data_IF_429231465321
#
_entry.id   IF_429231465321
#
_cell.length_a   1.000
_cell.length_b   1.000
_cell.length_c   1.000
_cell.angle_alpha   90.00
_cell.angle_beta   90.00
_cell.angle_gamma   90.00
#
_symmetry.space_group_name_H-M   'P 1'
#
loop_
_entity.id
_entity.type
_entity.pdbx_description
1 polymer ?
#
# COMPACT_ATOMS: atom_id res chain seq x y z
N UNK A 1 7.12 -4.70 -20.91
CA UNK A 1 7.72 -5.21 -20.78
C UNK A 1 8.45 -5.63 -19.70
N UNK A 2 8.61 -7.31 -20.01
CA UNK A 2 8.88 -7.82 -18.64
C UNK A 2 9.99 -8.14 -18.53
N UNK A 3 10.53 -8.73 -17.56
CA UNK A 3 11.73 -8.98 -16.76
C UNK A 3 11.98 -10.09 -16.15
N UNK A 4 12.93 -10.91 -16.59
CA UNK A 4 13.01 -12.00 -16.01
C UNK A 4 14.64 -12.36 -15.44
N UNK A 5 15.68 -11.54 -15.64
CA UNK A 5 17.02 -11.57 -15.00
C UNK A 5 17.33 -10.23 -14.88
N UNK A 6 18.26 -9.71 -13.98
CA UNK A 6 18.63 -8.43 -14.15
C UNK A 6 19.68 -8.22 -15.13
N UNK A 7 20.32 -8.96 -15.89
CA UNK A 7 20.93 -8.52 -17.10
C UNK A 7 19.86 -8.02 -18.33
N UNK A 8 18.96 -8.16 -18.38
CA UNK A 8 17.78 -7.64 -19.45
C UNK A 8 18.14 -6.15 -18.93
N UNK A 9 18.12 -5.84 -17.77
CA UNK A 9 18.51 -4.22 -17.32
C UNK A 9 19.52 -3.53 -18.50
N UNK A 10 20.39 -4.53 -18.43
CA UNK A 10 21.90 -3.70 -19.19
C UNK A 10 21.01 -3.49 -20.87
N UNK A 11 19.64 -3.67 -21.17
CA UNK A 11 19.16 -3.47 -22.72
C UNK A 11 18.21 -2.22 -23.16
N UNK A 12 17.95 -1.39 -21.58
CA UNK A 12 16.92 -0.50 -21.75
C UNK A 12 18.28 0.65 -21.85
N UNK A 13 17.75 1.54 -22.66
CA UNK A 13 18.63 2.88 -23.56
C UNK A 13 18.34 4.02 -21.90
N UNK A 14 17.82 3.78 -20.94
CA UNK A 14 17.95 4.62 -20.01
C UNK A 14 19.30 4.43 -19.55
N UNK A 15 19.78 5.50 -18.65
CA UNK A 15 21.29 5.76 -17.92
C UNK A 15 20.96 5.52 -16.68
N UNK A 16 19.47 5.41 -16.14
CA UNK A 16 19.37 4.98 -14.20
C UNK A 16 17.74 4.51 -14.30
N UNK A 17 17.69 3.72 -13.56
CA UNK A 17 16.64 2.69 -13.42
C UNK A 17 16.61 2.84 -12.10
N UNK A 18 15.28 3.22 -11.90
CA UNK A 18 15.22 2.60 -10.27
C UNK A 18 14.09 1.21 -10.06
N UNK A 19 14.87 0.81 -9.68
CA UNK A 19 14.51 -0.98 -8.77
C UNK A 19 13.13 -0.62 -7.63
N UNK A 20 12.04 -0.61 -8.14
CA UNK A 20 10.92 -0.52 -7.36
C UNK A 20 10.01 -1.83 -7.28
N UNK A 21 10.64 -2.88 -7.72
CA UNK A 21 9.78 -4.07 -7.96
C UNK A 21 8.76 -5.16 -6.59
N UNK A 22 9.64 -4.34 -5.28
CA UNK A 22 8.64 -5.17 -4.28
C UNK A 22 9.20 -6.62 -4.03
N UNK A 23 8.17 -6.74 -3.95
CA UNK A 23 8.52 -8.42 -3.66
C UNK A 23 8.52 -9.14 -4.95
N UNK A 24 8.85 -9.07 -6.07
CA UNK A 24 8.71 -9.31 -7.65
C UNK A 24 10.65 -9.10 -7.16
N UNK A 25 11.70 -8.62 -6.48
CA UNK A 25 12.77 -8.40 -6.77
C UNK A 25 13.51 -9.47 -6.16
N UNK A 26 12.87 -10.52 -5.26
CA UNK A 26 13.38 -12.08 -4.86
C UNK A 26 13.60 -12.99 -6.24
N UNK A 27 12.48 -12.92 -7.18
CA UNK A 27 12.72 -13.65 -8.24
C UNK A 27 13.69 -13.19 -9.16
N UNK A 28 13.88 -11.75 -9.41
CA UNK A 28 14.26 -11.20 -10.15
C UNK A 28 15.87 -11.11 -9.94
N UNK A 29 16.15 -10.97 -8.83
CA UNK A 29 17.88 -11.30 -8.08
C UNK A 29 18.64 -12.35 -7.57
N UNK A 30 17.20 -13.10 -7.32
CA UNK A 30 17.08 -14.21 -6.31
C UNK A 30 17.78 -14.01 -5.13
N UNK A 31 16.99 -13.11 -4.80
CA UNK A 31 17.44 -13.04 -3.18
C UNK A 31 16.61 -13.16 -2.10
N UNK A 32 16.70 -14.50 -1.67
CA UNK A 32 16.03 -15.02 -0.38
C UNK A 32 15.74 -14.15 0.26
N UNK A 33 16.66 -13.28 0.91
CA UNK A 33 16.54 -12.28 2.42
C UNK A 33 14.98 -11.29 1.67
N UNK A 34 14.48 -11.32 0.52
CA UNK A 34 13.60 -10.43 0.15
C UNK A 34 12.41 -11.44 0.72
N UNK A 35 11.11 -10.68 2.00
CA UNK A 35 10.07 -11.40 2.35
C UNK A 35 9.08 -10.71 1.83
N UNK A 36 7.36 -11.21 1.95
CA UNK A 36 6.53 -10.23 1.47
C UNK A 36 6.05 -9.58 2.78
N UNK A 37 5.61 -8.54 2.45
CA UNK A 37 4.42 -7.43 3.40
C UNK A 37 3.27 -7.29 2.87
N UNK A 38 2.50 -8.13 3.56
CA UNK A 38 0.89 -7.58 2.95
C UNK A 38 0.56 -6.28 3.46
N UNK A 39 -0.10 -5.44 2.65
CA UNK A 39 -0.85 -4.38 2.89
C UNK A 39 -1.80 -4.37 2.35
N UNK A 40 -3.40 -3.80 2.68
CA UNK A 40 -4.68 -4.06 2.22
C UNK A 40 -4.32 -2.60 2.27
N UNK A 41 -5.18 -2.01 1.33
CA UNK A 41 -5.65 -0.16 1.21
C UNK A 41 -7.16 -0.49 0.96
N UNK A 42 -7.95 0.41 1.52
CA UNK A 42 -9.69 0.34 1.01
C UNK A 42 -9.36 1.81 -0.05
N UNK A 43 -9.83 1.78 -1.42
CA UNK A 43 -9.86 3.10 -1.70
C UNK A 43 -11.17 3.36 -2.14
N UNK A 44 -11.49 4.80 -1.81
CA UNK A 44 -12.82 5.51 -1.68
C UNK A 44 -12.75 6.55 -3.04
N UNK A 45 -13.99 6.82 -3.10
CA UNK A 45 -13.83 7.41 -4.29
C UNK A 45 -14.20 8.70 -3.62
N UNK A 46 -12.95 10.21 -4.85
CA UNK A 46 -12.41 11.20 -4.32
C UNK A 46 -13.66 11.86 -4.05
N UNK A 47 -13.13 12.75 -2.99
CA UNK A 47 -13.66 13.82 -2.09
C UNK A 47 -12.85 15.20 -2.11
N UNK A 48 -13.06 16.02 -3.00
CA UNK A 48 -12.57 17.27 -3.88
C UNK A 48 -12.21 18.22 -1.97
N UNK A 49 -13.61 18.03 -1.46
CA UNK A 49 -13.70 18.80 0.27
C UNK A 49 -12.60 18.38 0.86
N UNK A 50 -11.97 17.43 0.63
CA UNK A 50 -11.02 16.44 1.95
C UNK A 50 -9.67 16.41 0.81
N UNK A 51 -9.01 17.68 1.28
CA UNK A 51 -7.64 17.75 0.83
C UNK A 51 -6.43 17.64 1.81
N UNK A 52 -6.93 17.02 3.10
CA UNK A 52 -5.42 16.48 4.20
C UNK A 52 -5.56 14.95 4.38
N UNK A 53 -4.59 14.89 5.34
CA UNK A 53 -4.23 13.45 5.77
C UNK A 53 -4.56 13.46 7.23
N UNK A 54 -4.81 12.02 7.69
CA UNK A 54 -5.26 11.96 8.85
C UNK A 54 -4.32 10.35 9.43
N UNK A 55 -3.45 10.47 10.69
CA UNK A 55 -2.85 9.65 11.13
C UNK A 55 -3.55 9.46 12.66
N UNK A 56 -4.10 7.62 12.62
CA UNK A 56 -4.70 7.92 14.06
C UNK A 56 -4.84 6.33 14.54
N UNK A 57 -4.51 6.05 15.55
CA UNK A 57 -4.31 4.82 16.10
C UNK A 57 -3.52 3.84 15.41
N UNK A 58 -2.51 3.98 14.56
CA UNK A 58 -2.40 2.99 13.68
C UNK A 58 -3.04 3.42 11.93
N UNK A 59 -4.57 3.71 12.43
CA UNK A 59 -4.99 3.83 10.55
C UNK A 59 -4.26 5.42 10.10
N UNK A 60 -3.55 5.49 8.67
CA UNK A 60 -3.72 5.93 7.52
C UNK A 60 -4.33 6.48 6.55
N UNK A 61 -5.25 7.96 6.68
CA UNK A 61 -6.58 7.74 5.67
C UNK A 61 -6.28 9.46 4.94
N UNK A 62 -5.26 9.35 3.59
CA UNK A 62 -5.10 9.89 2.90
C UNK A 62 -5.83 10.44 1.57
N UNK A 63 -6.03 11.78 1.48
CA UNK A 63 -6.69 12.37 0.27
C UNK A 63 -5.77 12.33 -0.43
N UNK A 64 -6.11 12.13 -2.02
CA UNK A 64 -5.88 12.04 -3.01
C UNK A 64 -6.39 12.91 -4.07
N UNK A 65 -6.29 13.08 -5.75
CA UNK A 65 -7.25 13.04 -6.55
C UNK A 65 -7.83 12.29 -7.19
N UNK A 66 -7.01 11.41 -6.73
CA UNK A 66 -8.02 9.71 -7.39
C UNK A 66 -8.81 8.86 -6.55
N UNK A 67 -8.96 9.44 -5.44
CA UNK A 67 -9.72 8.52 -4.49
C UNK A 67 -8.95 8.99 -2.80
N UNK A 68 -9.84 8.43 -1.84
CA UNK A 68 -9.15 8.40 -0.49
C UNK A 68 -8.74 7.24 0.36
N UNK A 69 -7.59 7.02 0.59
CA UNK A 69 -7.03 5.56 0.61
C UNK A 69 -7.14 5.25 2.56
N UNK A 70 -7.75 4.18 2.81
CA UNK A 70 -7.95 4.47 4.39
C UNK A 70 -7.12 2.55 4.51
N UNK A 71 -5.87 3.02 5.24
CA UNK A 71 -5.12 1.49 5.73
C UNK A 71 -4.87 1.59 6.96
N UNK A 72 -5.46 0.52 7.68
CA UNK A 72 -4.97 -0.24 9.12
C UNK A 72 -3.50 -0.46 9.01
N UNK A 73 -2.55 -0.01 9.52
CA UNK A 73 -1.23 -0.56 9.97
C UNK A 73 -1.17 -1.46 10.84
N UNK A 74 -2.35 -2.22 11.58
CA UNK A 74 -2.43 -2.67 12.57
C UNK A 74 -1.26 -3.19 13.66
N UNK A 75 -1.13 -1.98 14.09
CA UNK A 75 -0.69 -1.11 15.43
C UNK A 75 0.70 -1.90 15.44
N UNK A 76 1.20 -2.42 15.02
CA UNK A 76 2.54 -3.05 14.72
C UNK A 76 3.34 -3.15 13.36
N UNK A 77 4.84 -2.96 13.59
CA UNK A 77 5.66 -2.80 12.39
C UNK A 77 5.63 -4.08 11.74
N UNK A 78 5.21 -5.38 12.56
CA UNK A 78 5.59 -6.42 12.23
C UNK A 78 3.84 -6.66 11.00
N UNK A 79 3.25 -5.92 10.87
CA UNK A 79 1.50 -6.21 10.27
C UNK A 79 2.23 -6.75 9.29
N UNK A 80 1.60 -7.79 8.42
CA UNK A 80 1.74 -8.15 7.41
C UNK A 80 3.25 -8.88 6.98
N UNK A 81 3.76 -9.24 7.71
CA UNK A 81 5.53 -9.10 7.84
C UNK A 81 4.99 -10.84 7.53
N UNK A 82 5.93 -11.09 6.14
CA UNK A 82 5.92 -12.68 5.77
C UNK A 82 4.53 -13.14 5.28
N UNK A 83 3.53 -12.61 5.19
CA UNK A 83 2.39 -12.80 4.37
C UNK A 83 2.13 -12.31 3.03
N UNK A 84 2.75 -13.59 2.33
CA UNK A 84 1.82 -13.82 1.00
C UNK A 84 1.01 -13.36 0.22
N UNK A 85 -0.22 -13.97 1.07
CA UNK A 85 -2.07 -13.57 0.40
C UNK A 85 -2.16 -12.45 -0.04
N UNK A 86 -2.38 -12.54 -1.45
CA UNK A 86 -2.78 -11.27 -2.07
C UNK A 86 -4.08 -11.29 -2.55
N UNK A 87 -4.61 -12.29 -1.60
CA UNK A 87 -6.75 -12.21 -1.75
C UNK A 87 -6.83 -10.71 -1.14
N UNK A 88 -7.86 -9.90 -1.62
CA UNK A 88 -8.45 -9.13 -0.90
C UNK A 88 -9.15 -9.48 -0.02
N UNK A 89 -9.38 -8.65 1.01
CA UNK A 89 -10.38 -8.96 2.41
C UNK A 89 -11.21 -7.81 2.76
N UNK A 90 -12.50 -8.35 1.64
CA UNK A 90 -13.30 -7.46 1.56
C UNK A 90 -13.64 -6.91 2.77
N UNK A 91 -14.43 -7.74 4.01
CA UNK A 91 -14.59 -7.54 5.16
C UNK A 91 -13.92 -6.80 6.44
N UNK A 92 -12.37 -6.62 6.03
CA UNK A 92 -11.17 -6.00 6.82
C UNK A 92 -11.27 -4.50 6.21
N UNK A 93 -11.63 -4.52 5.09
CA UNK A 93 -11.77 -3.09 4.44
C UNK A 93 -13.13 -2.37 4.80
N UNK A 94 -14.05 -3.01 4.95
CA UNK A 94 -15.31 -2.42 5.08
C UNK A 94 -14.84 -2.43 6.89
N UNK A 95 -14.57 -2.79 7.70
CA UNK A 95 -14.34 -2.33 8.71
C UNK A 95 -13.34 -0.80 9.08
N UNK A 96 -12.18 -0.51 8.59
CA UNK A 96 -11.15 -0.14 8.19
C UNK A 96 -11.96 1.50 7.93
N UNK A 97 -12.92 1.20 6.70
CA UNK A 97 -13.56 2.19 6.57
C UNK A 97 -14.39 2.88 7.50
N UNK A 98 -15.25 2.01 7.90
CA UNK A 98 -15.82 2.54 9.14
C UNK A 98 -15.17 3.60 10.74
N UNK A 99 -13.91 2.90 10.91
CA UNK A 99 -13.37 3.40 11.54
C UNK A 99 -12.77 4.89 11.55
N UNK A 100 -12.69 4.50 9.93
CA UNK A 100 -12.78 6.09 9.23
C UNK A 100 -13.84 6.86 8.96
N UNK A 101 -14.97 6.36 9.12
CA UNK A 101 -16.33 7.15 8.97
C UNK A 101 -16.30 7.42 10.77
N UNK A 102 -16.48 6.80 11.46
CA UNK A 102 -16.48 7.54 12.85
C UNK A 102 -15.25 8.46 13.32
N UNK A 103 -14.41 8.28 13.05
CA UNK A 103 -13.20 9.44 13.85
C UNK A 103 -13.81 11.09 12.65
N UNK A 104 -14.35 10.79 11.24
CA UNK A 104 -14.52 11.92 10.71
C UNK A 104 -16.24 12.36 11.25
N UNK A 105 -17.11 11.72 11.81
CA UNK A 105 -18.29 11.98 12.24
C UNK A 105 -18.53 12.93 13.26
N UNK A 106 -16.79 12.69 14.24
CA UNK A 106 -17.11 13.45 15.53
C UNK A 106 -15.62 14.56 15.49
N UNK A 107 -15.19 14.72 14.15
CA UNK A 107 -14.61 16.05 13.70
C UNK A 107 -15.60 16.99 13.74
N UNK A 108 -14.94 18.28 14.71
CA UNK A 108 -15.44 19.69 14.22
C UNK A 108 -14.67 20.70 13.22
N UNK A 109 -15.08 20.58 11.75
CA UNK A 109 -14.23 21.57 11.55
C UNK A 109 -15.18 23.24 11.40
#
# INVERSE_FOLDING_TARGET
MEFHAPAELARLPQKVVINATGYGARALWNDESVVPVRGQIAWLIPQPEVNYGVFYKGFEILSRRDGILVQDGGGSEMYGYNDANEEPDRQKAEADVRVAAELFSRMRI
#
